data_IF_290747591441
#
_entry.id   IF_290747591441
#
_cell.length_a   1.000
_cell.length_b   1.000
_cell.length_c   1.000
_cell.angle_alpha   90.00
_cell.angle_beta   90.00
_cell.angle_gamma   90.00
#
_symmetry.space_group_name_H-M   'P 1'
#
loop_
_entity.id
_entity.type
_entity.pdbx_description
1 polymer ?
#
# COMPACT_ATOMS: atom_id res chain seq x y z
N UNK A 1 -15.06 -8.11 -0.18
CA UNK A 1 -13.55 -8.03 0.33
C UNK A 1 -12.96 -9.29 -0.46
N UNK A 2 -13.45 -9.51 -1.26
CA UNK A 2 -12.52 -10.96 -2.11
C UNK A 2 -11.19 -10.32 -3.30
N UNK A 3 -11.40 -8.90 -3.41
CA UNK A 3 -10.88 -8.46 -4.21
C UNK A 3 -9.21 -8.68 -3.73
N UNK A 4 -8.86 -8.16 -2.40
CA UNK A 4 -7.60 -8.03 -2.11
C UNK A 4 -6.77 -9.24 -2.08
N UNK A 5 -7.19 -10.71 -1.73
CA UNK A 5 -6.53 -11.97 -1.63
C UNK A 5 -5.90 -12.07 -2.70
N UNK A 6 -6.59 -11.94 -3.59
CA UNK A 6 -6.00 -12.57 -5.49
C UNK A 6 -4.84 -11.89 -5.48
N UNK A 7 -3.60 -10.50 -4.60
CA UNK A 7 -2.43 -10.18 -4.77
C UNK A 7 -1.64 -11.38 -4.00
N UNK A 8 -1.79 -12.06 -3.23
CA UNK A 8 -1.28 -13.03 -1.95
C UNK A 8 -0.44 -13.63 -2.89
N UNK A 9 0.81 -13.87 -3.09
CA UNK A 9 1.87 -15.15 -2.98
C UNK A 9 2.16 -14.29 -4.56
N UNK A 10 1.61 -12.78 -5.27
CA UNK A 10 2.39 -12.39 -6.32
C UNK A 10 3.86 -11.27 -5.70
N UNK A 11 4.67 -11.16 -6.27
CA UNK A 11 5.79 -10.61 -6.24
C UNK A 11 5.50 -9.38 -6.55
N UNK A 12 6.18 -8.47 -5.73
CA UNK A 12 5.72 -6.78 -5.80
C UNK A 12 7.08 -6.42 -6.80
N UNK A 13 7.00 -5.63 -8.14
CA UNK A 13 7.48 -5.79 -9.19
C UNK A 13 8.24 -4.05 -9.03
N UNK A 14 7.19 -2.99 -8.75
CA UNK A 14 7.32 -1.75 -8.49
C UNK A 14 6.49 -0.88 -8.07
N UNK A 15 6.84 -0.26 -7.34
CA UNK A 15 6.31 1.10 -6.17
C UNK A 15 6.19 2.48 -7.19
N UNK A 16 5.35 3.30 -7.70
CA UNK A 16 5.36 4.26 -8.59
C UNK A 16 4.69 5.59 -7.52
N UNK A 17 5.39 6.62 -6.88
CA UNK A 17 4.71 7.84 -6.33
C UNK A 17 4.74 8.77 -7.24
N UNK A 18 3.46 9.00 -7.42
CA UNK A 18 2.97 10.37 -8.44
C UNK A 18 2.47 11.67 -7.00
N UNK A 19 3.67 12.05 -6.85
CA UNK A 19 3.48 13.10 -5.84
C UNK A 19 2.31 14.33 -6.16
N UNK A 20 2.39 14.83 -7.31
CA UNK A 20 1.30 15.87 -7.84
C UNK A 20 0.57 15.65 -7.67
N UNK A 21 0.00 13.99 -8.33
CA UNK A 21 -1.61 13.53 -8.24
C UNK A 21 -1.77 12.93 -6.63
N UNK A 22 -0.92 12.75 -5.88
CA UNK A 22 -1.43 12.28 -4.45
C UNK A 22 -1.68 10.57 -4.57
N UNK A 23 -0.74 10.34 -5.75
CA UNK A 23 -1.24 8.77 -6.19
C UNK A 23 -0.59 7.96 -5.80
N UNK A 24 -0.30 6.53 -5.74
CA UNK A 24 0.10 5.34 -6.00
C UNK A 24 0.28 3.87 -6.78
N UNK A 25 0.93 3.34 -7.19
CA UNK A 25 0.58 2.52 -8.16
C UNK A 25 1.74 1.32 -7.61
N UNK A 26 0.92 0.32 -7.44
CA UNK A 26 1.76 -0.99 -7.34
C UNK A 26 1.40 -2.07 -8.23
N UNK A 27 2.52 -2.56 -8.88
CA UNK A 27 2.33 -3.61 -9.98
C UNK A 27 3.47 -4.88 -9.86
N UNK A 28 2.96 -5.97 -10.07
CA UNK A 28 3.76 -7.21 -9.36
C UNK A 28 3.96 -8.03 -10.62
N UNK A 29 4.97 -8.46 -10.15
CA UNK A 29 5.93 -9.43 -11.44
C UNK A 29 4.76 -10.71 -12.65
N UNK A 30 5.14 -10.84 -13.52
CA UNK A 30 4.60 -11.48 -14.40
C UNK A 30 2.86 -11.57 -14.41
N UNK A 31 2.36 -10.55 -13.71
CA UNK A 31 0.82 -10.58 -13.40
C UNK A 31 0.34 -8.97 -14.34
N UNK A 32 -1.08 -9.59 -14.94
CA UNK A 32 -1.73 -8.11 -15.24
C UNK A 32 -2.71 -6.92 -14.43
N UNK A 33 -2.36 -7.67 -12.83
CA UNK A 33 -2.74 -6.87 -11.67
C UNK A 33 -2.19 -6.01 -11.11
N UNK A 34 -2.43 -4.40 -11.00
CA UNK A 34 -2.04 -3.41 -10.36
C UNK A 34 -2.66 -2.97 -9.51
N UNK A 35 -2.44 -2.56 -8.42
CA UNK A 35 -3.22 -1.63 -7.27
C UNK A 35 -2.81 -0.11 -7.62
N UNK A 36 -3.97 0.66 -7.54
CA UNK A 36 -3.69 1.95 -7.64
C UNK A 36 -4.39 2.39 -6.17
N UNK A 37 -3.69 3.23 -5.06
CA UNK A 37 -3.99 4.18 -4.39
C UNK A 37 -4.77 5.61 -4.75
N UNK A 38 -5.46 6.09 -4.44
CA UNK A 38 -5.43 7.93 -5.01
C UNK A 38 -5.44 8.49 -3.46
N UNK A 39 -5.70 9.83 -3.56
CA UNK A 39 -5.37 10.95 -2.49
C UNK A 39 -4.14 10.21 -1.30
N UNK A 40 -3.06 9.65 -1.54
CA UNK A 40 -2.19 8.98 -0.74
C UNK A 40 -1.55 10.25 -0.30
N UNK A 41 -2.11 11.00 1.23
CA UNK A 41 -0.87 11.75 2.00
C UNK A 41 -0.01 11.16 2.31
N UNK A 42 0.53 9.65 2.56
CA UNK A 42 1.59 9.60 3.88
C UNK A 42 1.86 8.00 3.15
N UNK A 43 3.07 7.42 3.30
CA UNK A 43 3.51 6.08 2.98
C UNK A 43 4.48 6.02 3.79
N UNK A 44 4.52 4.80 4.56
CA UNK A 44 5.70 4.11 4.96
C UNK A 44 6.23 3.03 4.25
N UNK A 45 7.43 2.66 4.14
CA UNK A 45 8.03 2.02 2.76
C UNK A 45 9.14 1.13 3.97
N UNK A 46 9.55 0.18 4.09
CA UNK A 46 10.54 -0.50 4.71
C UNK A 46 11.13 -1.27 3.48
N UNK A 47 10.66 -1.83 2.69
CA UNK A 47 11.56 -2.46 1.40
C UNK A 47 11.21 -3.57 1.17
N UNK A 48 9.71 -3.26 0.45
CA UNK A 48 8.80 -4.55 0.29
C UNK A 48 8.87 -5.38 -1.35
N UNK A 49 9.93 -4.00 -2.34
CA UNK A 49 9.70 -3.96 -3.53
C UNK A 49 10.75 -5.77 -3.59
N UNK A 50 10.73 -6.60 -4.87
CA UNK A 50 10.62 -7.86 -4.71
C UNK A 50 10.37 -9.09 -3.91
N UNK A 51 9.59 -8.46 -2.72
CA UNK A 51 9.06 -9.39 -1.74
C UNK A 51 7.64 -9.77 -2.46
N UNK A 52 7.59 -11.65 -2.34
CA UNK A 52 5.56 -11.62 -2.51
C UNK A 52 4.87 -11.35 -1.28
N UNK A 53 3.96 -10.96 -2.19
CA UNK A 53 3.02 -10.71 -0.48
C UNK A 53 2.64 -12.07 0.57
N UNK A 54 2.75 -11.77 1.55
CA UNK A 54 2.03 -12.69 2.35
C UNK A 54 0.39 -12.04 3.08
N UNK A 55 0.48 -10.51 3.61
CA UNK A 55 -0.25 -10.18 4.09
C UNK A 55 -0.86 -9.16 2.99
N UNK A 56 -1.56 -8.84 2.87
CA UNK A 56 -2.52 -7.70 2.27
C UNK A 56 -4.05 -7.42 3.02
N UNK A 57 -4.04 -6.35 3.95
CA UNK A 57 -5.02 -6.09 4.38
C UNK A 57 -5.57 -4.39 4.82
N UNK A 58 -6.77 -4.29 5.20
CA UNK A 58 -7.07 -2.68 5.77
C UNK A 58 -7.44 -2.57 7.34
N UNK A 59 -6.74 -1.70 7.61
CA UNK A 59 -7.06 -1.94 8.90
C UNK A 59 -7.37 0.52 9.43
N UNK A 60 -7.43 -0.28 10.44
CA UNK A 60 -8.22 1.05 11.28
C UNK A 60 -7.31 1.59 12.18
N UNK A 61 -6.66 2.65 11.64
CA UNK A 61 -5.54 3.54 12.56
C UNK A 61 -4.74 3.74 12.97
N UNK A 62 -3.46 4.22 13.42
CA UNK A 62 -2.22 4.62 13.46
C UNK A 62 -1.51 4.90 14.02
N UNK A 63 -1.09 4.95 15.04
CA UNK A 63 -0.41 6.16 16.00
C UNK A 63 0.20 7.15 15.45
N UNK A 64 1.09 6.10 14.45
CA UNK A 64 2.53 6.95 13.72
C UNK A 64 1.49 7.44 12.81
N UNK A 65 0.66 7.61 11.87
CA UNK A 65 -0.28 8.19 11.44
C UNK A 65 -0.74 9.54 11.52
N UNK A 66 -1.12 9.09 12.79
CA UNK A 66 -1.87 10.15 13.28
C UNK A 66 -1.05 11.33 13.77
N UNK A 67 -0.17 11.34 14.28
CA UNK A 67 1.10 12.18 14.41
C UNK A 67 1.32 12.92 13.44
N UNK A 68 1.67 12.56 12.16
CA UNK A 68 2.28 13.15 10.86
C UNK A 68 1.18 13.17 10.06
N UNK A 69 -0.48 13.27 10.35
CA UNK A 69 -1.24 13.71 9.66
C UNK A 69 -1.82 15.22 10.79
N UNK A 70 -1.34 15.58 12.30
CA UNK A 70 -1.38 16.47 12.82
C UNK A 70 -0.39 17.77 12.25
N UNK A 71 0.69 17.40 11.48
CA UNK A 71 2.02 17.89 11.41
C UNK A 71 1.63 18.82 9.87
N UNK A 72 0.65 17.90 9.04
CA UNK A 72 0.61 18.07 7.92
C UNK A 72 -0.95 18.93 7.76
N UNK A 73 -1.71 19.06 8.81
CA UNK A 73 -2.76 19.63 8.92
C UNK A 73 -3.93 19.14 8.05
N UNK A 74 -3.92 17.47 8.17
CA UNK A 74 -4.98 16.40 7.72
C UNK A 74 -5.50 15.90 8.75
N UNK A 75 -7.24 16.31 8.39
CA UNK A 75 -8.14 15.02 9.25
C UNK A 75 -7.99 13.57 9.13
N UNK A 76 -7.72 12.58 10.13
CA UNK A 76 -7.09 11.37 9.91
C UNK A 76 -7.97 10.52 9.42
N UNK A 77 -9.86 10.92 10.03
CA UNK A 77 -10.91 10.45 9.93
C UNK A 77 -11.51 10.22 8.15
N UNK A 78 -10.69 11.07 7.65
CA UNK A 78 -10.75 11.12 6.20
C UNK A 78 -10.11 10.31 5.52
N UNK A 79 -9.36 9.41 6.02
CA UNK A 79 -8.36 8.62 5.37
C UNK A 79 -8.59 7.00 5.83
N UNK A 80 -7.94 6.20 4.99
CA UNK A 80 -8.39 4.57 5.34
C UNK A 80 -6.95 4.36 5.63
N UNK A 81 -6.43 3.16 5.85
CA UNK A 81 -5.16 2.49 5.80
C UNK A 81 -5.14 0.80 5.40
N UNK A 82 -3.97 1.18 4.90
CA UNK A 82 -3.48 -0.30 3.99
C UNK A 82 -2.06 -0.62 4.34
N UNK A 83 -1.97 -2.23 4.34
CA UNK A 83 -1.15 -2.54 5.15
C UNK A 83 -0.65 -3.97 3.79
N UNK A 84 0.63 -4.22 3.37
CA UNK A 84 1.10 -4.69 2.74
C UNK A 84 2.71 -5.18 3.52
N UNK A 85 2.71 -7.05 3.97
CA UNK A 85 4.02 -7.67 4.36
C UNK A 85 4.61 -8.49 2.99
N UNK A 86 5.30 -8.59 2.81
CA UNK A 86 5.93 -9.54 2.34
C UNK A 86 7.16 -10.54 3.12
N UNK A 87 7.30 -11.96 1.71
CA UNK A 87 8.09 -12.99 2.92
C UNK A 87 9.56 -12.36 3.27
N UNK A 88 10.19 -12.82 4.23
CA UNK A 88 11.45 -12.82 4.58
C UNK A 88 12.09 -11.56 5.61
N UNK A 89 11.14 -11.10 6.86
CA UNK A 89 11.36 -9.81 7.64
C UNK A 89 12.17 -11.09 8.63
N UNK A 90 13.67 -10.50 9.56
CA UNK A 90 13.53 -11.12 10.64
C UNK A 90 13.31 -10.04 11.95
N UNK A 91 12.69 -8.92 11.36
CA UNK A 91 11.83 -7.88 12.45
C UNK A 91 10.68 -7.89 11.88
N UNK A 92 9.24 -6.77 12.15
CA UNK A 92 7.79 -7.61 12.62
C UNK A 92 7.47 -6.09 11.47
N UNK A 93 8.66 -5.46 11.30
CA UNK A 93 8.58 -4.23 10.60
C UNK A 93 9.18 -3.97 9.06
N UNK A 94 9.91 -5.51 8.63
CA UNK A 94 11.02 -5.14 7.68
C UNK A 94 9.83 -5.86 6.50
N UNK A 95 10.24 -5.40 5.49
CA UNK A 95 9.20 -5.96 4.09
C UNK A 95 8.04 -5.56 4.30
N UNK A 96 7.45 -4.49 4.21
CA UNK A 96 6.26 -3.68 4.68
C UNK A 96 6.22 -2.43 4.15
N UNK A 97 4.96 -2.28 3.57
CA UNK A 97 4.67 -0.91 2.82
C UNK A 97 3.33 -1.19 3.72
N UNK A 98 3.59 0.57 4.64
CA UNK A 98 1.50 1.16 5.27
C UNK A 98 1.05 2.54 4.08
N UNK A 99 0.15 2.13 3.82
CA UNK A 99 -0.09 3.46 3.22
C UNK A 99 -1.43 4.24 3.57
N UNK A 100 -1.73 5.42 3.91
CA UNK A 100 -2.87 6.24 4.47
C UNK A 100 -3.21 6.53 2.85
N UNK A 101 -4.75 6.25 2.60
CA UNK A 101 -5.48 6.21 1.16
C UNK A 101 -6.79 6.79 1.23
N UNK A 102 -7.38 7.77 0.53
CA UNK A 102 -8.95 7.76 0.36
C UNK A 102 -9.52 6.51 -0.79
N UNK A 103 -9.06 5.95 -1.75
CA UNK A 103 -9.79 5.27 -2.41
C UNK A 103 -8.55 4.33 -2.63
N UNK A 104 -9.19 3.22 -3.18
CA UNK A 104 -8.42 2.29 -3.94
C UNK A 104 -9.03 1.72 -4.55
N UNK A 105 -8.25 1.44 -5.94
CA UNK A 105 -9.18 0.03 -7.01
C UNK A 105 -7.49 -1.43 -7.46
N UNK A 106 -7.76 -2.24 -7.67
CA UNK A 106 -7.50 -2.93 -8.77
C UNK A 106 -7.64 -2.83 -9.64
N UNK A 107 -6.77 -2.91 -10.46
CA UNK A 107 -6.67 -2.75 -12.21
C UNK A 107 -5.80 -3.61 -13.16
N UNK A 108 -7.05 -4.56 -14.09
CA UNK A 108 -6.33 -5.46 -14.76
C UNK A 108 -6.15 -4.79 -16.15
N UNK A 109 -4.63 -4.88 -16.58
CA UNK A 109 -4.14 -4.26 -17.28
C UNK A 109 -4.67 -5.59 -18.69
N UNK A 110 -5.61 -5.46 -19.57
CA UNK A 110 -5.40 -6.12 -20.50
C UNK A 110 -6.44 -7.49 -20.57
N UNK A 111 -7.60 -7.64 -21.48
CA UNK A 111 -7.54 -9.01 -21.73
C UNK A 111 -7.08 -9.09 -23.28
#
# INVERSE_FOLDING_TARGET
MERITEILGLQIHAIIHYYNQKKISMSFENSNIRIQFNNCPLVFDSGIIGKKVKVAEQYRGEMSFVLVFREMKLDVDDYRYFMLKGEEGNEHYQNQIRIAYQSFEIIYDGL
#
